data_IF_308381895327
#
_entry.id   IF_308381895327
#
_cell.length_a   1.000
_cell.length_b   1.000
_cell.length_c   1.000
_cell.angle_alpha   90.00
_cell.angle_beta   90.00
_cell.angle_gamma   90.00
#
_symmetry.space_group_name_H-M   'P 1'
#
loop_
_entity.id
_entity.type
_entity.pdbx_description
1 polymer ?
#
# COMPACT_ATOMS: atom_id res chain seq x y z
N UNK A 1 -12.47 -26.58 -1.16
CA UNK A 1 -12.25 -24.76 -1.23
C UNK A 1 -13.09 -23.69 -1.18
N UNK A 2 -12.42 -22.87 -0.43
CA UNK A 2 -13.72 -21.61 -0.09
C UNK A 2 -12.73 -20.99 -1.00
N UNK A 3 -14.05 -20.29 -1.80
CA UNK A 3 -14.03 -18.88 -2.95
C UNK A 3 -13.51 -17.67 -1.72
N UNK A 4 -12.47 -17.30 -1.97
CA UNK A 4 -12.09 -16.19 -1.53
C UNK A 4 -13.15 -15.02 -1.93
N UNK A 5 -13.92 -14.80 -1.90
CA UNK A 5 -14.85 -13.86 -2.28
C UNK A 5 -14.02 -12.55 -2.50
N UNK A 6 -13.99 -12.17 -3.71
CA UNK A 6 -12.45 -10.81 -3.83
C UNK A 6 -14.21 -9.69 -2.79
N UNK A 7 -13.49 -9.72 -1.23
CA UNK A 7 -14.16 -8.72 -0.96
C UNK A 7 -13.38 -7.31 -1.45
N UNK A 8 -14.64 -6.66 -1.82
CA UNK A 8 -14.66 -5.03 -2.83
C UNK A 8 -14.17 -4.30 -1.34
N UNK A 9 -13.15 -3.90 -1.42
CA UNK A 9 -12.48 -2.62 -0.55
C UNK A 9 -13.42 -1.62 -1.19
N UNK A 10 -14.37 -1.33 -0.22
CA UNK A 10 -15.40 -0.54 0.55
C UNK A 10 -15.26 1.15 0.00
N UNK A 11 -14.22 1.57 0.34
CA UNK A 11 -13.48 3.20 0.10
C UNK A 11 -13.95 3.50 -1.08
N UNK A 12 -14.36 2.74 -1.70
CA UNK A 12 -14.98 3.66 -3.01
C UNK A 12 -15.94 5.01 -2.79
N UNK A 13 -16.49 5.30 -1.64
CA UNK A 13 -17.43 6.00 -0.81
C UNK A 13 -16.16 7.23 -0.72
N UNK A 14 -15.23 7.33 -0.56
CA UNK A 14 -13.91 8.30 -0.16
C UNK A 14 -13.47 8.34 -1.76
N UNK A 15 -13.43 8.13 -2.96
CA UNK A 15 -12.71 7.84 -4.45
C UNK A 15 -13.88 8.87 -4.84
N UNK A 16 -13.98 10.00 -4.82
CA UNK A 16 -14.80 11.22 -5.55
C UNK A 16 -13.89 11.81 -6.76
N UNK A 17 -14.00 11.19 -8.15
CA UNK A 17 -13.56 11.56 -8.85
C UNK A 17 -14.46 12.88 -9.08
N UNK A 18 -13.99 13.98 -9.19
CA UNK A 18 -14.65 15.33 -9.98
C UNK A 18 -14.30 15.49 -11.01
N UNK A 19 -15.24 15.48 -12.32
CA UNK A 19 -14.43 15.91 -13.08
C UNK A 19 -13.40 15.19 -14.29
N UNK A 20 -13.33 14.08 -13.85
CA UNK A 20 -12.19 13.01 -14.28
C UNK A 20 -11.04 13.00 -13.20
N UNK A 21 -10.70 13.91 -12.58
CA UNK A 21 -9.49 13.66 -11.85
C UNK A 21 -10.03 13.06 -10.63
N UNK A 22 -8.47 12.77 -9.87
CA UNK A 22 -8.45 11.86 -8.78
C UNK A 22 -7.12 12.40 -7.98
N UNK A 23 -7.30 12.17 -6.77
CA UNK A 23 -6.12 13.09 -5.84
C UNK A 23 -5.64 12.01 -5.13
N UNK A 24 -4.25 12.20 -5.68
CA UNK A 24 -3.13 10.42 -5.37
C UNK A 24 -1.92 11.39 -4.55
N UNK A 25 -1.56 10.30 -3.76
CA UNK A 25 -0.55 10.48 -2.97
C UNK A 25 0.76 9.65 -3.71
N UNK A 26 2.16 9.48 -4.12
CA UNK A 26 2.95 8.90 -4.20
C UNK A 26 4.04 8.53 -3.39
N UNK A 27 3.89 7.22 -2.61
CA UNK A 27 4.81 6.96 -1.44
C UNK A 27 5.93 6.15 -1.92
N UNK A 28 6.99 7.20 -1.10
CA UNK A 28 8.06 6.44 -1.92
C UNK A 28 8.66 4.95 -1.55
N UNK A 29 8.95 3.86 -2.09
CA UNK A 29 9.84 2.44 -1.92
C UNK A 29 10.73 2.16 -2.28
N UNK A 30 11.18 1.29 -1.67
CA UNK A 30 12.71 1.39 -1.67
C UNK A 30 13.31 -0.35 -2.60
N UNK A 31 13.31 -0.37 -3.42
CA UNK A 31 13.92 -2.08 -4.02
C UNK A 31 12.86 -2.04 -4.76
N UNK A 32 11.55 -1.85 -4.95
CA UNK A 32 10.38 -1.71 -6.10
C UNK A 32 9.48 -0.31 -6.44
N UNK A 33 8.79 -0.10 -7.23
CA UNK A 33 8.48 1.22 -7.69
C UNK A 33 7.74 1.61 -6.34
N UNK A 34 7.22 2.66 -6.66
CA UNK A 34 6.52 3.87 -5.63
C UNK A 34 5.13 3.53 -5.45
N UNK A 35 4.69 3.34 -4.12
CA UNK A 35 3.31 2.95 -3.99
C UNK A 35 2.40 4.52 -4.58
N UNK A 36 1.31 3.77 -4.95
CA UNK A 36 0.60 5.18 -5.86
C UNK A 36 -0.93 4.94 -5.03
N UNK A 37 -1.06 5.69 -4.12
CA UNK A 37 -2.35 6.03 -3.57
C UNK A 37 -3.66 6.72 -3.40
N UNK A 38 -5.00 6.67 -3.52
CA UNK A 38 -5.68 7.55 -3.35
C UNK A 38 -5.63 8.37 -2.27
N UNK A 39 -5.12 10.05 -2.64
CA UNK A 39 -4.91 10.89 -1.01
C UNK A 39 -5.85 10.99 -0.03
N UNK A 40 -7.35 10.63 -0.26
CA UNK A 40 -8.18 10.36 0.58
C UNK A 40 -8.65 9.17 1.56
N UNK A 41 -7.43 8.43 1.07
CA UNK A 41 -7.16 7.13 2.29
C UNK A 41 -6.25 7.21 3.49
N UNK A 42 -5.86 8.37 2.99
CA UNK A 42 -4.60 8.49 4.31
C UNK A 42 -5.46 9.34 4.91
N UNK A 43 -4.96 8.99 6.40
CA UNK A 43 -5.74 9.46 7.69
C UNK A 43 -4.73 10.44 8.27
N UNK A 44 -3.24 10.20 8.75
CA UNK A 44 -2.46 11.01 9.45
C UNK A 44 -1.08 10.37 8.36
N UNK A 45 0.22 11.63 9.00
CA UNK A 45 1.59 10.94 8.53
C UNK A 45 1.69 11.31 9.76
N UNK A 46 2.81 10.85 10.80
CA UNK A 46 3.42 10.87 11.67
C UNK A 46 5.13 10.53 11.63
N UNK A 47 5.46 11.44 12.35
CA UNK A 47 7.14 10.97 11.76
C UNK A 47 7.67 9.84 13.09
N UNK A 48 8.77 9.15 12.66
CA UNK A 48 8.87 7.77 13.46
C UNK A 48 10.15 7.12 12.65
N UNK A 49 10.98 6.98 13.13
CA UNK A 49 12.61 6.54 13.35
C UNK A 49 12.89 4.85 13.02
N UNK A 50 11.83 4.57 14.10
CA UNK A 50 12.03 3.06 14.38
C UNK A 50 11.32 2.17 13.79
N UNK A 51 11.84 1.08 13.00
CA UNK A 51 11.41 -0.16 12.96
C UNK A 51 10.27 -1.00 13.47
N UNK A 52 9.48 -0.49 13.32
CA UNK A 52 8.04 -1.89 14.45
C UNK A 52 7.15 -2.19 13.52
N UNK A 53 6.81 -3.20 14.20
CA UNK A 53 5.70 -4.34 13.27
C UNK A 53 4.32 -4.14 13.79
N UNK A 54 3.73 -3.27 14.93
CA UNK A 54 2.54 -2.92 15.64
C UNK A 54 2.72 -1.19 15.68
N UNK A 55 1.49 -0.14 15.64
CA UNK A 55 1.49 0.63 16.04
C UNK A 55 0.30 0.92 16.48
N UNK A 56 0.37 1.87 17.80
CA UNK A 56 -0.72 2.38 18.50
C UNK A 56 -1.35 3.33 17.86
N UNK A 57 -2.16 3.53 17.21
CA UNK A 57 -2.66 4.43 16.93
C UNK A 57 -4.19 4.87 17.00
N UNK A 58 -4.24 6.04 18.51
CA UNK A 58 -5.47 6.42 18.51
C UNK A 58 -6.12 5.16 19.59
N UNK A 59 -5.18 4.64 20.29
CA UNK A 59 -5.88 3.86 21.17
C UNK A 59 -6.11 2.65 20.21
N UNK A 60 -5.95 2.32 19.28
CA UNK A 60 -6.06 0.91 18.50
C UNK A 60 -5.17 0.51 17.92
N UNK A 61 -4.41 -0.96 18.11
CA UNK A 61 -3.63 -1.27 17.21
C UNK A 61 -3.16 -2.14 15.78
N UNK A 62 -2.38 -1.75 14.93
CA UNK A 62 -2.50 -1.50 13.64
C UNK A 62 -1.18 -2.24 13.11
N UNK A 63 -1.21 -2.89 12.42
CA UNK A 63 -0.04 -3.45 11.61
C UNK A 63 0.79 -2.67 10.64
N UNK A 64 2.06 -2.46 10.71
CA UNK A 64 2.76 -1.65 10.21
C UNK A 64 3.40 -2.45 8.43
N UNK A 65 3.16 -2.46 7.71
CA UNK A 65 3.71 -2.73 6.01
C UNK A 65 4.96 -1.82 6.00
N UNK A 66 6.10 -2.39 5.98
CA UNK A 66 6.96 -1.84 5.59
C UNK A 66 7.60 -1.34 4.10
N UNK A 67 7.31 -0.48 3.58
CA UNK A 67 8.09 0.19 1.87
C UNK A 67 9.60 0.14 1.87
N UNK A 68 10.33 0.25 3.00
CA UNK A 68 11.82 0.26 3.31
C UNK A 68 12.19 -1.13 3.47
N UNK A 69 13.93 -1.28 3.09
CA UNK A 69 14.14 -2.82 3.11
C UNK A 69 14.58 -2.41 4.81
N UNK A 70 14.99 -3.52 5.76
CA UNK A 70 14.99 -3.68 6.56
C UNK A 70 16.86 -2.80 7.50
N UNK A 71 17.84 -2.86 6.44
CA UNK A 71 18.68 -1.91 6.09
C UNK A 71 18.71 -0.54 6.60
N UNK A 72 17.40 0.07 5.88
CA UNK A 72 17.30 1.33 5.59
C UNK A 72 16.40 2.02 6.84
N UNK A 73 17.09 3.05 7.16
CA UNK A 73 16.17 4.07 8.03
C UNK A 73 14.53 4.67 7.40
N UNK A 74 13.94 3.94 8.41
CA UNK A 74 12.47 5.10 8.15
C UNK A 74 12.33 6.13 8.87
N UNK A 75 11.61 7.05 8.30
CA UNK A 75 11.49 8.36 9.13
C UNK A 75 9.68 8.45 9.02
N UNK A 76 9.44 7.63 8.83
CA UNK A 76 7.49 8.36 8.83
C UNK A 76 6.96 6.51 8.58
N UNK A 77 5.87 7.08 9.34
CA UNK A 77 4.65 6.04 9.43
C UNK A 77 3.97 7.18 8.67
N UNK A 78 3.23 6.20 7.34
CA UNK A 78 1.48 6.91 6.90
C UNK A 78 0.54 6.10 7.10
N UNK A 79 -0.61 6.21 8.09
CA UNK A 79 -1.44 5.65 8.43
C UNK A 79 -2.52 5.62 7.41
N UNK A 80 -3.28 4.61 6.65
CA UNK A 80 -4.09 4.02 6.15
C UNK A 80 -5.05 3.65 6.30
N UNK A 81 -6.68 4.46 5.95
CA UNK A 81 -7.76 4.00 6.06
C UNK A 81 -8.13 2.58 5.37
N UNK A 82 -8.95 1.85 6.14
CA UNK A 82 -9.50 0.37 5.83
C UNK A 82 -10.58 0.38 5.36
N UNK A 83 -11.03 -1.16 5.05
CA UNK A 83 -12.21 -1.18 5.10
C UNK A 83 -13.31 -1.10 6.22
N UNK A 84 -12.14 -1.61 7.23
CA UNK A 84 -12.87 -1.38 8.59
C UNK A 84 -11.61 -0.83 9.89
N UNK A 85 -11.93 -0.15 11.08
CA UNK A 85 -11.57 -0.07 12.23
C UNK A 85 -10.15 -1.23 11.63
N UNK A 86 -10.15 -2.06 12.40
CA UNK A 86 -9.20 -3.50 12.32
C UNK A 86 -8.71 -3.72 11.27
N UNK A 87 -9.14 -3.27 10.00
CA UNK A 87 -8.36 -3.63 8.50
C UNK A 87 -7.77 -2.11 8.53
N UNK A 88 -7.32 -1.16 9.13
CA UNK A 88 -6.33 0.12 8.78
C UNK A 88 -4.85 -0.38 8.81
N UNK A 89 -4.44 0.27 7.80
CA UNK A 89 -3.31 -0.38 7.49
C UNK A 89 -1.97 0.91 8.03
N UNK A 90 -0.36 0.27 8.69
CA UNK A 90 0.61 1.74 8.69
C UNK A 90 1.58 1.18 7.77
N UNK A 91 1.71 2.12 6.73
CA UNK A 91 3.08 1.92 5.93
C UNK A 91 4.09 2.23 6.74
N UNK A 92 5.29 2.23 6.70
CA UNK A 92 6.63 2.54 7.16
C UNK A 92 7.50 2.94 5.45
N UNK A 93 8.11 4.09 5.68
CA UNK A 93 8.61 4.56 4.63
C UNK A 93 9.79 5.11 4.89
N UNK A 94 10.52 6.16 3.88
CA UNK A 94 11.50 7.12 3.76
C UNK A 94 10.91 8.18 2.33
N UNK A 95 11.43 9.46 3.12
CA UNK A 95 11.71 10.23 1.85
C UNK A 95 10.03 11.22 2.14
N UNK A 96 10.11 12.00 0.56
CA UNK A 96 8.84 13.32 0.75
C UNK A 96 7.69 12.19 -0.02
N UNK A 97 6.53 12.47 0.40
CA UNK A 97 5.53 12.31 -0.07
C UNK A 97 4.97 13.23 -1.40
N UNK A 98 4.28 12.82 -2.10
CA UNK A 98 4.30 13.53 -3.48
C UNK A 98 2.37 13.54 -3.81
N UNK A 99 1.87 14.38 -3.18
CA UNK A 99 0.22 14.45 -3.72
C UNK A 99 -0.12 15.46 -5.01
N UNK A 100 -0.91 14.87 -5.84
CA UNK A 100 -1.18 15.38 -7.36
C UNK A 100 -2.54 14.96 -7.26
N UNK A 101 -2.97 16.07 -8.24
CA UNK A 101 -4.11 15.69 -8.69
C UNK A 101 -3.93 15.31 -10.63
N UNK A 102 -4.50 14.01 -10.66
CA UNK A 102 -4.08 13.30 -12.04
C UNK A 102 -5.50 13.21 -12.50
N UNK A 103 -5.56 13.45 -14.28
CA UNK A 103 -6.97 12.90 -15.14
C UNK A 103 -6.87 11.34 -14.93
N UNK A 104 -8.18 10.83 -14.60
CA UNK A 104 -8.01 8.92 -15.06
C UNK A 104 -7.35 8.59 -16.31
N UNK A 105 -7.68 9.67 -17.33
CA UNK A 105 -7.19 8.81 -18.66
C UNK A 105 -5.98 9.40 -18.43
N UNK A 106 -5.19 9.94 -17.79
CA UNK A 106 -3.63 10.20 -17.91
C UNK A 106 -2.90 8.98 -17.05
N UNK A 107 -3.62 8.29 -16.74
CA UNK A 107 -3.19 6.81 -15.97
C UNK A 107 -3.12 5.89 -16.62
N UNK A 108 -2.29 5.13 -17.12
CA UNK A 108 -2.10 3.63 -18.19
C UNK A 108 -1.63 3.05 -17.39
N UNK A 109 -2.22 1.59 -17.69
CA UNK A 109 -2.14 0.02 -17.15
C UNK A 109 -0.83 -0.21 -18.27
N UNK A 110 -0.02 -1.31 -17.06
CA UNK A 110 1.60 -1.43 -17.29
C UNK A 110 1.90 -2.73 -17.01
N UNK A 111 2.37 -3.58 -17.86
CA UNK A 111 2.91 -5.06 -16.94
C UNK A 111 4.51 -4.88 -16.68
N UNK A 112 5.03 -4.76 -14.98
CA UNK A 112 6.13 -5.28 -14.80
C UNK A 112 6.69 -6.30 -15.32
N UNK A 113 8.22 -5.93 -15.56
CA UNK A 113 9.01 -6.95 -15.44
C UNK A 113 9.58 -7.76 -14.48
N UNK A 114 10.31 -9.01 -14.82
CA UNK A 114 9.79 -10.20 -13.89
C UNK A 114 10.97 -9.32 -12.66
N UNK A 115 11.89 -8.81 -12.83
CA UNK A 115 12.70 -7.99 -11.81
C UNK A 115 12.27 -7.12 -11.46
N UNK A 116 11.03 -6.34 -11.80
CA UNK A 116 10.04 -5.25 -10.84
C UNK A 116 9.14 -5.78 -10.16
N UNK A 117 8.49 -6.52 -10.40
CA UNK A 117 8.19 -8.05 -10.00
C UNK A 117 8.76 -8.23 -8.45
N UNK A 118 10.24 -9.08 -8.54
CA UNK A 118 10.59 -9.88 -7.60
C UNK A 118 11.37 -8.54 -6.19
N UNK A 119 11.12 -7.54 -7.34
CA UNK A 119 11.50 -6.03 -5.90
C UNK A 119 10.11 -6.59 -5.02
N UNK A 120 8.71 -6.45 -5.28
CA UNK A 120 7.90 -6.39 -4.72
C UNK A 120 7.54 -7.55 -3.86
N UNK A 121 8.03 -9.27 -4.43
CA UNK A 121 8.23 -9.86 -3.58
C UNK A 121 9.18 -10.03 -2.60
N UNK A 122 9.84 -9.14 -2.77
CA UNK A 122 11.04 -9.12 -1.17
C UNK A 122 10.58 -7.86 -0.49
N UNK A 123 9.93 -6.89 -0.81
CA UNK A 123 9.73 -6.04 0.06
C UNK A 123 8.08 -6.44 1.12
N UNK A 124 7.93 -7.21 0.44
CA UNK A 124 6.46 -8.31 1.77
C UNK A 124 6.79 -9.05 2.72
N UNK A 125 6.09 -8.55 3.64
CA UNK A 125 6.72 -9.10 4.88
C UNK A 125 6.83 -11.06 4.80
N UNK A 126 7.90 -11.58 5.68
CA UNK A 126 8.47 -12.85 5.57
C UNK A 126 7.05 -13.68 5.81
N UNK A 127 6.41 -14.08 5.13
CA UNK A 127 4.86 -14.99 5.72
C UNK A 127 5.73 -16.41 5.58
N UNK A 128 4.93 -17.12 6.87
CA UNK A 128 5.74 -18.58 7.54
C UNK A 128 5.01 -19.34 6.30
N UNK A 129 4.29 -19.24 5.41
CA UNK A 129 3.23 -20.35 4.33
C UNK A 129 3.43 -19.55 2.67
N UNK A 130 4.77 -19.58 2.48
CA UNK A 130 5.21 -19.35 1.05
C UNK A 130 5.06 -19.98 -0.12
N UNK A 131 3.75 -21.38 0.77
CA UNK A 131 3.36 -22.36 -0.48
C UNK A 131 2.39 -22.58 -0.66
N UNK A 132 1.19 -21.47 -0.17
CA UNK A 132 -0.14 -21.16 -1.14
C UNK A 132 -0.53 -19.89 -1.64
N UNK A 133 0.11 -19.84 -3.13
CA UNK A 133 -0.53 -18.96 -4.01
C UNK A 133 0.23 -17.94 -3.96
N UNK A 134 0.61 -17.64 -4.95
CA UNK A 134 1.67 -16.22 -5.67
C UNK A 134 0.33 -15.38 -5.74
N UNK A 135 0.19 -14.76 -4.76
CA UNK A 135 -1.19 -13.65 -4.82
C UNK A 135 -0.20 -12.38 -4.63
N UNK A 136 -0.14 -11.71 -5.85
CA UNK A 136 0.34 -10.46 -5.55
C UNK A 136 -0.60 -9.43 -5.04
N UNK A 137 0.40 -9.07 -4.35
CA UNK A 137 -0.06 -7.58 -3.34
C UNK A 137 -0.28 -6.35 -3.93
N UNK A 138 0.43 -6.47 -4.90
CA UNK A 138 -0.20 -5.15 -6.79
C UNK A 138 -1.63 -5.86 -7.02
N UNK A 139 -2.05 -4.98 -6.94
CA UNK A 139 -3.61 -4.54 -7.70
C UNK A 139 -3.10 -4.02 -9.35
N UNK A 140 -2.45 -3.02 -9.50
CA UNK A 140 -2.15 -2.83 -10.52
C UNK A 140 -0.99 -2.24 -10.78
N UNK A 141 0.04 -2.61 -12.05
CA UNK A 141 1.13 -1.53 -11.71
C UNK A 141 0.32 -0.61 -13.03
N UNK A 142 1.00 0.71 -12.92
CA UNK A 142 0.22 1.71 -13.71
C UNK A 142 1.63 2.76 -14.38
N UNK A 143 1.55 3.42 -15.06
CA UNK A 143 2.58 4.27 -15.67
C UNK A 143 1.75 5.97 -15.42
N UNK A 144 2.21 6.62 -15.00
CA UNK A 144 1.87 7.87 -14.57
C UNK A 144 2.96 9.13 -14.60
N UNK A 145 3.32 10.17 -15.08
CA UNK A 145 4.44 11.03 -15.67
C UNK A 145 5.81 10.41 -16.37
N UNK A 146 5.47 9.34 -16.97
CA UNK A 146 6.78 8.42 -16.91
C UNK A 146 7.40 7.89 -16.53
N UNK A 147 6.42 7.51 -15.23
CA UNK A 147 7.49 7.00 -14.30
C UNK A 147 6.27 5.56 -14.09
N UNK A 148 7.04 4.15 -13.55
CA UNK A 148 6.11 3.14 -13.22
C UNK A 148 5.86 3.20 -11.46
N UNK A 149 4.44 3.35 -11.05
CA UNK A 149 3.85 3.19 -9.63
C UNK A 149 3.28 1.81 -9.28
N UNK A 150 3.05 1.36 -8.36
CA UNK A 150 2.45 0.24 -7.98
C UNK A 150 0.81 0.69 -7.27
N UNK A 151 -0.47 0.11 -8.23
CA UNK A 151 -1.24 0.29 -6.81
C UNK A 151 -1.56 -0.86 -5.84
N UNK A 152 -0.98 -0.59 -4.63
CA UNK A 152 -1.58 -1.73 -4.09
C UNK A 152 -2.57 -2.63 -3.49
N UNK A 153 -2.77 -3.50 -3.32
CA UNK A 153 -4.15 -4.30 -3.12
C UNK A 153 -4.00 -4.07 -1.32
N UNK A 154 -4.54 -3.25 -0.64
CA UNK A 154 -4.65 -2.44 0.43
C UNK A 154 -5.30 -3.42 1.31
N UNK A 155 -6.76 -4.60 0.59
CA UNK A 155 -7.45 -5.26 1.37
C UNK A 155 -6.85 -6.25 1.73
N UNK A 156 -6.08 -6.79 0.99
CA UNK A 156 -5.28 -8.21 0.82
C UNK A 156 -4.49 -8.29 1.61
N UNK A 157 -3.71 -6.85 1.82
CA UNK A 157 -2.39 -6.56 2.41
C UNK A 157 -3.05 -6.69 3.93
N UNK A 158 -3.86 -5.69 4.06
CA UNK A 158 -4.90 -5.63 5.39
C UNK A 158 -5.16 -6.99 6.18
N UNK A 159 -6.36 -7.55 5.44
CA UNK A 159 -6.29 -8.92 6.40
C UNK A 159 -5.32 -9.76 6.44
N UNK A 160 -4.58 -10.06 5.41
CA UNK A 160 -3.33 -11.08 5.81
C UNK A 160 -2.50 -10.44 6.81
N UNK A 161 -2.28 -8.93 7.23
CA UNK A 161 -1.41 -8.36 8.63
C UNK A 161 -2.51 -8.71 9.58
N UNK A 162 -3.23 -8.98 10.01
CA UNK A 162 -4.26 -8.70 10.55
C UNK A 162 -4.60 -10.83 11.05
N UNK A 163 -4.77 -11.45 10.09
CA UNK A 163 -4.77 -13.43 10.17
C UNK A 163 -3.63 -13.64 10.52
N UNK A 164 -2.16 -13.17 10.93
CA UNK A 164 -1.04 -13.60 10.99
C UNK A 164 -0.44 -12.91 12.55
N UNK A 165 -1.43 -11.83 12.90
CA UNK A 165 -1.95 -11.70 14.81
C UNK A 165 -2.58 -12.47 15.27
N UNK A 166 -3.36 -13.32 14.84
CA UNK A 166 -4.48 -14.01 15.22
C UNK A 166 -4.00 -15.51 15.70
#
# INVERSE_FOLDING_TARGET
>A
MRKIQKHQFEPVSLLTAERGMIEVTIIPAIGQPNWLVPTALIMSVDEYHERIWTYLWRGQEVSVYHLVPKDIEADKLVILEGNSDVHRLVLQTTGELMTKRVRISDVTDVTLSDEEMAGIWLSTPNLPNREQKQESYLYQAVMLDGAIHVVPDLDLIAHRLVDLDS
#
